data_IF_323349152066
#
_entry.id   IF_323349152066
#
_cell.length_a   1.000
_cell.length_b   1.000
_cell.length_c   1.000
_cell.angle_alpha   90.00
_cell.angle_beta   90.00
_cell.angle_gamma   90.00
#
_symmetry.space_group_name_H-M   'P 1'
#
loop_
_entity.id
_entity.type
_entity.pdbx_description
1 polymer ?
#
# COMPACT_ATOMS: atom_id res chain seq x y z
N UNK A 1 -4.99 15.25 5.38
CA UNK A 1 -4.83 14.30 5.06
C UNK A 1 -3.19 13.95 5.13
N UNK A 2 -2.63 12.64 6.04
CA UNK A 2 -1.56 12.99 5.88
C UNK A 2 -0.77 11.56 4.86
N UNK A 3 0.13 11.93 4.00
CA UNK A 3 0.76 10.78 3.04
C UNK A 3 1.81 10.29 3.81
N UNK A 4 2.31 9.35 3.96
CA UNK A 4 3.50 8.73 4.20
C UNK A 4 4.01 8.13 2.76
N UNK A 5 5.61 8.24 2.60
CA UNK A 5 6.11 7.52 1.35
C UNK A 5 7.05 6.59 1.93
N UNK A 6 7.29 6.16 3.23
CA UNK A 6 8.26 5.20 3.65
C UNK A 6 9.35 5.58 4.11
N UNK A 7 9.66 6.73 4.07
CA UNK A 7 11.25 7.32 3.73
C UNK A 7 11.82 7.90 2.71
N UNK A 8 10.90 7.24 1.28
CA UNK A 8 11.30 7.64 -0.10
C UNK A 8 11.52 9.63 -0.38
N UNK A 9 12.57 9.80 -0.16
CA UNK A 9 12.53 11.22 -0.37
C UNK A 9 12.68 11.41 -1.55
N UNK A 10 12.91 10.93 -2.58
CA UNK A 10 12.44 11.07 -4.00
C UNK A 10 11.10 11.31 -4.61
N UNK A 11 10.77 9.71 -3.78
CA UNK A 11 8.80 9.65 -4.25
C UNK A 11 8.00 10.55 -3.83
N UNK A 12 8.59 11.31 -2.56
CA UNK A 12 7.73 12.30 -1.99
C UNK A 12 7.98 13.11 -2.58
N UNK A 13 9.29 13.76 -3.08
CA UNK A 13 9.40 15.05 -3.97
C UNK A 13 8.52 15.12 -5.47
N UNK A 14 8.67 14.00 -5.89
CA UNK A 14 7.57 13.64 -7.23
C UNK A 14 6.27 13.88 -7.27
N UNK A 15 5.92 13.15 -6.13
CA UNK A 15 4.58 13.38 -5.46
C UNK A 15 3.89 14.86 -5.30
N UNK A 16 4.64 15.50 -4.18
CA UNK A 16 4.17 16.75 -4.44
C UNK A 16 4.49 17.77 -5.49
N UNK A 17 5.08 17.35 -6.27
CA UNK A 17 4.92 17.89 -7.56
C UNK A 17 3.61 17.54 -8.60
N UNK A 18 3.57 16.34 -9.00
CA UNK A 18 2.03 15.59 -9.12
C UNK A 18 0.84 16.71 -9.07
N UNK A 19 0.75 16.08 -7.07
CA UNK A 19 -0.35 16.88 -6.34
C UNK A 19 -0.26 18.52 -6.64
N UNK A 20 0.71 18.93 -6.60
CA UNK A 20 1.06 20.43 -7.03
C UNK A 20 0.42 21.25 -8.43
N UNK A 21 1.09 20.28 -9.33
CA UNK A 21 0.58 20.24 -10.62
C UNK A 21 -1.33 20.28 -10.81
N UNK A 22 -1.70 19.47 -9.90
CA UNK A 22 -3.16 18.87 -10.06
C UNK A 22 -4.12 19.76 -9.16
N UNK A 23 -3.73 20.76 -8.85
CA UNK A 23 -4.14 22.13 -7.96
C UNK A 23 -4.62 21.54 -6.71
N UNK A 24 -3.86 20.18 -6.05
CA UNK A 24 -3.86 20.20 -4.23
C UNK A 24 -2.88 20.99 -3.04
N UNK A 25 -3.95 21.25 -2.62
CA UNK A 25 -3.01 22.40 -1.49
C UNK A 25 -1.76 21.06 -0.43
N UNK A 26 -0.43 21.02 -1.00
CA UNK A 26 -0.11 20.03 -0.26
C UNK A 26 1.55 20.34 0.45
N UNK A 27 1.91 20.17 1.97
CA UNK A 27 2.95 20.93 1.97
C UNK A 27 3.94 19.49 2.85
N UNK A 28 5.04 19.07 2.68
CA UNK A 28 6.07 18.76 2.71
C UNK A 28 7.29 18.66 4.05
N UNK A 29 6.83 17.97 5.22
CA UNK A 29 7.21 18.20 6.32
C UNK A 29 9.34 17.59 6.22
N UNK A 30 10.09 17.80 6.61
CA UNK A 30 11.37 17.76 6.67
C UNK A 30 11.86 16.18 7.11
N UNK A 31 10.66 15.45 7.74
CA UNK A 31 10.83 14.69 8.15
C UNK A 31 10.22 13.45 6.82
N UNK A 32 9.59 14.00 5.78
CA UNK A 32 9.21 13.49 4.20
C UNK A 32 7.49 13.27 4.35
N UNK A 33 7.28 13.91 5.45
CA UNK A 33 5.50 13.41 5.49
C UNK A 33 4.86 14.64 4.60
N UNK A 34 3.84 13.90 3.99
CA UNK A 34 3.30 15.38 3.19
C UNK A 34 2.02 15.45 3.62
N UNK A 35 1.17 16.81 4.47
CA UNK A 35 0.30 17.31 4.47
C UNK A 35 -0.78 17.63 3.44
N UNK A 36 -1.66 16.80 3.40
CA UNK A 36 -2.79 17.61 2.40
C UNK A 36 -4.07 18.34 3.37
N UNK A 37 -3.96 19.67 3.30
CA UNK A 37 -5.05 20.23 3.36
C UNK A 37 -6.67 19.91 2.98
N UNK A 38 -6.36 19.34 1.29
CA UNK A 38 -7.51 19.37 1.07
C UNK A 38 -8.33 17.38 1.06
N UNK A 39 -9.55 17.99 1.52
CA UNK A 39 -10.31 16.84 2.07
C UNK A 39 -10.54 15.94 0.61
N UNK A 40 -10.72 16.22 -0.55
CA UNK A 40 -11.22 15.90 -1.56
C UNK A 40 -9.81 14.55 -2.50
N UNK A 41 -8.79 14.68 -2.09
CA UNK A 41 -7.50 13.88 -1.81
C UNK A 41 -8.18 12.54 -1.47
N UNK A 42 -7.93 11.58 -2.49
CA UNK A 42 -8.18 10.18 -2.45
C UNK A 42 -7.07 9.22 -2.48
N UNK A 43 -7.54 8.06 -2.01
CA UNK A 43 -6.43 6.93 -2.12
C UNK A 43 -6.52 7.05 -4.25
N UNK A 44 -7.13 6.61 -4.73
CA UNK A 44 -7.05 6.50 -6.18
C UNK A 44 -6.90 7.57 -6.66
N UNK A 45 -6.44 9.13 -6.23
CA UNK A 45 -5.33 9.91 -6.61
C UNK A 45 -4.10 9.50 -6.95
N UNK A 46 -3.63 8.92 -5.75
CA UNK A 46 -2.26 8.55 -5.03
C UNK A 46 -1.65 7.46 -6.19
N UNK A 47 -3.03 6.08 -6.62
CA UNK A 47 -3.34 4.85 -7.20
C UNK A 47 -3.09 5.62 -9.01
N UNK A 48 -3.22 6.62 -9.38
CA UNK A 48 -3.69 7.41 -10.25
C UNK A 48 -2.59 7.96 -10.57
N UNK A 49 -1.47 8.65 -9.79
CA UNK A 49 0.17 8.85 -9.81
C UNK A 49 0.96 7.67 -10.07
N UNK A 50 0.79 6.87 -9.25
CA UNK A 50 1.62 5.63 -9.40
C UNK A 50 1.64 4.59 -10.50
N UNK A 51 0.28 4.49 -11.55
CA UNK A 51 -0.01 4.00 -12.81
C UNK A 51 1.03 5.15 -13.85
N UNK A 52 0.96 6.84 -13.36
CA UNK A 52 1.18 7.56 -14.65
C UNK A 52 2.81 7.54 -14.57
N UNK A 53 3.25 7.08 -13.49
CA UNK A 53 4.47 6.92 -13.22
C UNK A 53 5.55 5.62 -13.45
N UNK A 54 4.60 4.43 -13.82
CA UNK A 54 4.91 3.31 -13.75
C UNK A 54 4.87 2.91 -12.63
N UNK A 55 4.77 2.84 -11.23
CA UNK A 55 5.91 2.86 -10.58
C UNK A 55 3.93 1.86 -9.40
N UNK A 56 3.30 1.62 -9.86
CA UNK A 56 2.04 0.60 -9.31
C UNK A 56 2.19 -1.05 -9.36
N UNK A 57 3.62 -1.57 -10.24
CA UNK A 57 4.04 -2.54 -10.22
C UNK A 57 4.43 -3.14 -8.88
N UNK A 58 5.79 -1.93 -8.54
CA UNK A 58 6.40 -2.12 -7.27
C UNK A 58 5.66 -1.64 -6.08
N UNK A 59 5.10 -0.60 -5.87
CA UNK A 59 4.10 0.03 -5.01
C UNK A 59 3.20 0.29 -5.02
N UNK A 60 2.06 0.11 -3.86
CA UNK A 60 0.75 0.20 -3.38
C UNK A 60 0.54 1.46 -2.20
N UNK A 61 -0.67 1.76 -2.94
CA UNK A 61 -1.37 2.78 -1.46
C UNK A 61 -1.93 1.91 -0.46
N UNK A 62 -1.45 2.11 1.07
CA UNK A 62 -2.10 1.03 1.64
C UNK A 62 -3.08 2.23 2.81
N UNK A 63 -4.64 2.57 2.90
CA UNK A 63 -4.81 3.42 3.51
C UNK A 63 -4.91 3.14 5.07
N UNK A 64 -4.22 3.52 6.09
CA UNK A 64 -4.28 3.39 7.17
C UNK A 64 -4.98 3.91 8.00
N UNK A 65 -4.92 4.07 9.54
CA UNK A 65 -6.23 4.54 10.87
C UNK A 65 -5.88 6.23 10.61
N UNK A 66 -7.23 6.99 10.48
CA UNK A 66 -7.37 8.64 10.78
C UNK A 66 -6.49 9.69 9.96
N UNK A 67 -7.49 8.92 8.42
CA UNK A 67 -7.05 9.91 7.54
C UNK A 67 -5.29 9.88 6.93
N UNK A 68 -4.63 8.84 7.10
CA UNK A 68 -3.23 8.65 6.50
C UNK A 68 -3.35 7.81 5.57
N UNK A 69 -2.69 7.71 4.69
CA UNK A 69 -2.29 6.73 3.33
C UNK A 69 -1.02 7.05 3.22
N UNK A 70 -0.55 5.25 3.26
CA UNK A 70 1.02 5.05 2.74
C UNK A 70 1.13 4.68 1.50
N UNK A 71 2.34 4.93 1.07
CA UNK A 71 3.00 4.22 -0.28
C UNK A 71 3.97 3.50 0.50
N UNK A 72 3.75 2.07 -0.08
CA UNK A 72 5.01 1.16 0.26
C UNK A 72 5.34 0.84 -0.70
N UNK A 73 6.46 -0.29 -0.36
CA UNK A 73 6.82 -1.10 -1.38
C UNK A 73 5.85 -2.18 -1.34
N UNK A 74 5.09 -3.16 -2.92
CA UNK A 74 5.01 -4.63 -2.51
C UNK A 74 5.91 -5.24 -2.18
N UNK A 75 6.02 -6.46 -1.29
CA UNK A 75 6.08 -7.29 -1.16
C UNK A 75 6.61 -9.07 -0.92
N UNK A 76 6.12 -9.49 -2.00
CA UNK A 76 5.42 -10.52 -2.10
C UNK A 76 5.48 -11.40 -0.54
N UNK A 77 4.67 -12.57 -0.19
CA UNK A 77 4.80 -13.00 0.91
C UNK A 77 5.35 -14.55 0.95
N UNK A 78 5.08 -15.13 -0.55
CA UNK A 78 6.13 -16.17 -0.87
C UNK A 78 7.34 -16.37 -0.73
N UNK A 79 8.08 -15.08 -1.16
CA UNK A 79 9.45 -15.18 -0.45
C UNK A 79 9.60 -15.41 0.69
N UNK A 80 9.33 -14.98 2.20
CA UNK A 80 9.32 -15.51 3.60
C UNK A 80 8.73 -16.66 4.26
N UNK A 81 8.30 -18.09 2.83
CA UNK A 81 7.89 -19.09 3.58
C UNK A 81 6.66 -18.87 3.71
N UNK A 82 5.67 -17.83 3.59
CA UNK A 82 4.58 -17.54 3.75
C UNK A 82 3.63 -17.73 2.37
N UNK A 83 2.29 -18.87 2.88
CA UNK A 83 1.37 -19.08 1.86
C UNK A 83 0.23 -18.32 2.21
N UNK A 84 -0.73 -18.12 1.04
CA UNK A 84 -2.01 -17.21 1.60
C UNK A 84 -3.13 -18.81 1.01
N UNK A 85 -4.45 -19.14 1.83
CA UNK A 85 -5.07 -19.94 1.89
C UNK A 85 -6.12 -19.53 0.67
N UNK A 86 -6.07 -20.42 -0.58
CA UNK A 86 -6.89 -20.22 -1.82
C UNK A 86 -8.24 -19.78 -1.34
N UNK A 87 -8.92 -20.44 -0.33
CA UNK A 87 -10.27 -20.19 0.19
C UNK A 87 -10.33 -19.18 1.26
N UNK A 88 -9.94 -18.54 2.37
CA UNK A 88 -10.44 -17.40 2.80
C UNK A 88 -9.73 -16.28 2.77
N UNK A 89 -8.13 -16.57 2.35
CA UNK A 89 -6.84 -15.52 1.71
C UNK A 89 -6.60 -15.45 3.26
N UNK A 90 -6.61 -16.04 4.24
CA UNK A 90 -5.55 -16.45 5.28
C UNK A 90 -4.02 -16.55 5.12
N UNK A 91 -2.96 -16.01 5.83
CA UNK A 91 -1.76 -16.14 5.92
C UNK A 91 -1.09 -17.11 6.45
N UNK A 92 -0.47 -18.00 6.40
CA UNK A 92 0.31 -19.04 7.39
C UNK A 92 1.83 -19.67 6.87
N UNK A 93 2.31 -19.80 7.80
CA UNK A 93 3.51 -20.82 7.10
C UNK A 93 2.88 -21.99 6.18
N UNK A 94 4.07 -22.57 4.88
CA UNK A 94 3.59 -23.37 4.43
C UNK A 94 3.16 -24.80 5.05
N UNK A 95 3.77 -25.32 5.89
CA UNK A 95 3.89 -26.15 6.73
C UNK A 95 2.01 -26.09 7.70
N UNK A 96 1.65 -25.14 8.15
CA UNK A 96 0.45 -24.69 8.63
C UNK A 96 -1.03 -25.07 7.79
N UNK A 97 -0.42 -24.70 6.54
CA UNK A 97 -1.48 -25.24 5.59
C UNK A 97 -2.70 -26.10 5.45
N UNK A 98 -2.12 -27.45 5.49
CA UNK A 98 -2.88 -28.53 5.50
C UNK A 98 -3.88 -28.53 6.52
N UNK A 99 -3.35 -28.09 8.18
CA UNK A 99 -4.13 -28.27 9.17
C UNK A 99 -5.40 -27.07 9.24
N UNK A 100 -4.86 -25.33 8.13
CA UNK A 100 -6.43 -24.71 8.17
C UNK A 100 -6.54 -25.30 6.99
N UNK A 101 -6.31 -25.47 6.20
CA UNK A 101 -7.55 -26.34 5.11
C UNK A 101 -8.34 -27.29 5.54
N UNK A 102 -8.08 -28.10 6.66
CA UNK A 102 -9.21 -28.94 7.13
C UNK A 102 -10.30 -28.65 7.89
N UNK A 103 -9.65 -26.71 8.31
CA UNK A 103 -10.97 -26.31 9.72
C UNK A 103 -11.55 -25.89 8.80
N UNK A 104 -11.68 -25.72 7.11
CA UNK A 104 -12.59 -25.04 6.40
C UNK A 104 -13.61 -26.67 5.85
N UNK A 105 -13.16 -27.48 6.56
CA UNK A 105 -14.01 -28.99 6.09
C UNK A 105 -13.18 -29.46 4.82
N UNK A 106 -12.32 -28.95 4.30
CA UNK A 106 -11.54 -29.71 3.20
C UNK A 106 -10.66 -31.18 3.99
N UNK A 107 -11.85 -32.15 3.91
CA UNK A 107 -10.77 -33.36 3.93
C UNK A 107 -10.16 -33.63 2.57
N UNK A 108 -9.03 -33.79 2.62
CA UNK A 108 -8.28 -34.18 1.46
C UNK A 108 -8.38 -35.99 1.63
N UNK A 109 -9.14 -37.23 1.00
CA UNK A 109 -9.39 -37.95 0.42
C UNK A 109 -8.23 -38.97 -0.01
#
# INVERSE_FOLDING_TARGET
MIIDCAYDEKLSDELVKYLTENDFQVIKDPDGIIRSKDVSLTKDDLDLFLKKTGKIKELQVIPSEKNVLIIATKIPIEGFGFVRCSICGFVMYEEELMAHERAHGIFLA
#
